data_IF_839991728123
#
_entry.id   IF_839991728123
#
_cell.length_a   1.000
_cell.length_b   1.000
_cell.length_c   1.000
_cell.angle_alpha   90.00
_cell.angle_beta   90.00
_cell.angle_gamma   90.00
#
_symmetry.space_group_name_H-M   'P 1'
#
loop_
_entity.id
_entity.type
_entity.pdbx_description
1 polymer ?
#
# COMPACT_ATOMS: atom_id res chain seq x y z
N UNK A 1 -6.47 -4.84 -22.73
CA UNK A 1 -4.55 -4.92 -23.26
C UNK A 1 -4.15 -3.67 -23.28
N UNK A 2 -4.36 -2.39 -23.61
CA UNK A 2 -4.42 -1.33 -23.63
C UNK A 2 -5.06 -0.65 -22.39
N UNK A 3 -6.40 -0.56 -22.31
CA UNK A 3 -7.50 -0.68 -21.05
C UNK A 3 -6.90 -0.93 -19.47
N UNK A 4 -6.59 -2.19 -19.23
CA UNK A 4 -5.87 -2.84 -18.09
C UNK A 4 -4.69 -2.40 -17.88
N UNK A 5 -3.81 -1.45 -18.89
CA UNK A 5 -2.51 -0.92 -18.84
C UNK A 5 -2.90 0.33 -18.01
N UNK A 6 -3.97 1.12 -18.52
CA UNK A 6 -4.21 1.88 -17.79
C UNK A 6 -4.65 2.33 -16.10
N UNK A 7 -5.33 1.47 -16.29
CA UNK A 7 -6.33 0.97 -14.94
C UNK A 7 -5.26 0.47 -14.04
N UNK A 8 -3.96 -0.55 -13.89
CA UNK A 8 -2.58 -0.68 -13.56
C UNK A 8 -2.11 0.80 -13.05
N UNK A 9 -1.79 0.97 -14.00
CA UNK A 9 -0.79 2.82 -13.74
C UNK A 9 -1.75 3.65 -12.75
N UNK A 10 -3.00 3.64 -13.45
CA UNK A 10 -4.28 4.86 -12.25
C UNK A 10 -3.92 4.36 -10.99
N UNK A 11 -4.27 2.70 -10.44
CA UNK A 11 -4.74 2.20 -9.52
C UNK A 11 -3.01 2.11 -8.97
N UNK A 12 -2.54 1.86 -9.18
CA UNK A 12 -0.97 1.96 -9.03
C UNK A 12 0.01 3.79 -7.95
N UNK A 13 -0.85 4.37 -8.70
CA UNK A 13 -0.70 5.85 -8.60
C UNK A 13 -1.53 6.23 -7.28
N UNK A 14 -2.45 5.81 -6.92
CA UNK A 14 -3.59 6.00 -6.15
C UNK A 14 -2.98 5.34 -4.19
N UNK A 15 -2.46 3.70 -4.50
CA UNK A 15 -1.72 2.89 -3.63
C UNK A 15 -0.49 3.65 -3.36
N UNK A 16 0.30 4.03 -4.12
CA UNK A 16 1.50 4.99 -3.64
C UNK A 16 1.03 5.99 -2.84
N UNK A 17 0.21 7.07 -3.31
CA UNK A 17 0.29 8.58 -2.43
C UNK A 17 -0.61 8.03 -1.55
N UNK A 18 -1.59 6.64 -1.24
CA UNK A 18 -2.03 6.28 -0.06
C UNK A 18 -0.98 5.93 1.48
N UNK A 19 -0.20 4.95 0.54
CA UNK A 19 0.61 4.85 1.58
C UNK A 19 2.08 5.48 2.26
N UNK A 20 2.32 6.87 1.15
CA UNK A 20 3.30 7.81 0.94
C UNK A 20 2.19 8.42 2.07
N UNK A 21 0.95 9.05 2.43
CA UNK A 21 0.43 10.14 3.22
C UNK A 21 -0.13 9.12 3.84
N UNK A 22 -0.31 8.37 4.37
CA UNK A 22 -1.69 7.56 5.74
C UNK A 22 -0.98 6.41 6.22
N UNK A 23 -0.04 5.66 5.61
CA UNK A 23 0.69 4.63 6.05
C UNK A 23 2.11 4.54 6.81
N UNK A 24 2.83 5.67 6.05
CA UNK A 24 3.92 5.97 6.53
C UNK A 24 4.69 5.34 8.01
N UNK A 25 5.06 4.26 8.21
CA UNK A 25 5.06 3.59 9.33
C UNK A 25 6.90 4.14 10.21
N UNK A 26 7.43 4.53 9.13
CA UNK A 26 8.76 5.45 9.39
C UNK A 26 9.21 6.61 9.55
N UNK A 27 7.94 7.46 9.01
CA UNK A 27 8.08 8.98 9.12
C UNK A 27 8.89 9.64 8.04
N UNK A 28 8.77 8.63 7.02
CA UNK A 28 10.31 8.84 5.38
C UNK A 28 9.20 10.01 4.64
N UNK A 29 7.90 10.57 4.67
CA UNK A 29 7.42 11.37 4.24
C UNK A 29 8.11 12.60 4.10
N UNK A 30 9.01 12.71 4.98
CA UNK A 30 9.69 14.05 4.61
C UNK A 30 11.07 14.34 3.57
N UNK A 31 10.93 13.60 2.76
CA UNK A 31 12.15 13.67 2.01
C UNK A 31 11.79 12.97 0.46
N UNK A 32 12.07 13.89 -0.85
CA UNK A 32 12.00 12.85 -2.42
C UNK A 32 12.73 11.97 -2.67
N UNK A 33 13.60 11.25 -1.63
CA UNK A 33 14.23 9.99 -2.05
C UNK A 33 13.42 8.73 -1.62
N UNK A 34 12.52 9.21 -0.90
CA UNK A 34 11.70 8.32 0.20
C UNK A 34 10.31 7.35 -0.91
N UNK A 35 10.61 7.46 -2.27
CA UNK A 35 9.34 7.33 -3.20
C UNK A 35 9.43 5.89 -3.43
N UNK A 36 11.09 5.94 -3.84
CA UNK A 36 11.33 4.54 -4.49
C UNK A 36 11.21 3.27 -3.53
N UNK A 37 11.06 3.81 -1.96
CA UNK A 37 10.96 2.55 -1.26
C UNK A 37 9.66 1.77 -1.13
N UNK A 38 8.30 2.70 -1.54
CA UNK A 38 6.92 2.03 -1.55
C UNK A 38 6.59 2.31 -3.12
N UNK A 39 7.42 2.00 -4.12
CA UNK A 39 7.46 1.33 -5.54
C UNK A 39 7.84 -0.29 -5.24
N UNK A 40 8.17 -0.56 -4.24
CA UNK A 40 8.02 -2.03 -3.93
C UNK A 40 7.17 -2.66 -3.21
N UNK A 41 6.03 -2.39 -2.72
CA UNK A 41 4.98 -2.19 -2.07
C UNK A 41 3.89 -2.06 -2.42
N UNK A 42 3.69 -0.88 -3.30
CA UNK A 42 2.24 -0.56 -4.15
C UNK A 42 1.92 -1.45 -5.21
N UNK A 43 2.81 -2.27 -5.87
CA UNK A 43 2.82 -3.24 -6.89
C UNK A 43 2.02 -4.58 -6.27
N UNK A 44 2.39 -4.71 -5.11
CA UNK A 44 1.68 -5.78 -4.39
C UNK A 44 -0.13 -5.56 -3.73
N UNK A 45 -0.20 -4.37 -3.91
CA UNK A 45 -2.02 -4.32 -3.41
C UNK A 45 -2.45 -4.11 -4.53
N UNK A 46 -1.98 -3.52 -5.64
CA UNK A 46 -2.53 -3.62 -6.78
C UNK A 46 -2.97 -5.04 -7.41
N UNK A 47 -1.48 -5.79 -7.37
CA UNK A 47 -2.17 -7.25 -7.89
C UNK A 47 -3.09 -7.75 -6.77
N UNK A 48 -3.32 -8.14 -5.81
CA UNK A 48 -4.57 -8.31 -4.89
C UNK A 48 -5.83 -7.74 -5.63
N UNK A 49 -5.59 -6.22 -5.86
CA UNK A 49 -6.83 -6.29 -7.04
C UNK A 49 -7.49 -6.82 -8.21
N UNK A 50 -6.49 -7.18 -9.01
CA UNK A 50 -6.63 -8.22 -10.55
C UNK A 50 -6.93 -9.57 -9.98
N UNK A 51 -6.15 -10.11 -8.85
CA UNK A 51 -6.43 -11.62 -8.46
C UNK A 51 -7.73 -11.81 -7.72
N UNK A 52 -8.25 -10.51 -6.93
CA UNK A 52 -9.76 -11.01 -6.33
C UNK A 52 -9.21 -11.07 -5.18
N UNK A 53 -7.80 -10.44 -4.25
CA UNK A 53 -7.91 -10.98 -2.74
C UNK A 53 -7.81 -9.41 -2.26
N UNK A 54 -7.97 -8.66 -3.03
CA UNK A 54 -8.46 -7.14 -2.37
C UNK A 54 -9.11 -6.89 -1.24
N UNK A 55 -9.21 -7.82 -0.23
CA UNK A 55 -10.17 -7.20 1.35
C UNK A 55 -9.12 -6.29 2.41
N UNK A 56 -9.53 -6.04 2.84
CA UNK A 56 -9.83 -5.65 4.47
C UNK A 56 -8.20 -5.50 4.96
N UNK A 57 -8.68 -7.43 5.14
CA UNK A 57 -8.13 -8.05 5.94
C UNK A 57 -6.65 -8.33 5.31
N UNK A 58 -6.55 -8.85 4.20
CA UNK A 58 -5.10 -9.02 3.35
C UNK A 58 -4.41 -8.18 3.17
N UNK A 59 -5.08 -6.61 3.38
CA UNK A 59 -4.19 -5.64 3.02
C UNK A 59 -3.59 -5.45 4.52
N UNK A 60 -4.59 -5.22 5.66
CA UNK A 60 -3.36 -5.08 6.79
C UNK A 60 -2.58 -6.01 7.32
N UNK A 61 -3.14 -7.50 6.94
CA UNK A 61 -1.84 -8.85 6.99
C UNK A 61 -0.74 -8.29 6.59
N UNK A 62 -0.95 -8.07 5.13
CA UNK A 62 0.31 -7.46 4.08
C UNK A 62 0.88 -6.01 4.74
N UNK A 63 0.44 -5.15 5.19
CA UNK A 63 1.13 -3.88 5.61
C UNK A 63 1.75 -4.38 6.82
N UNK A 64 1.40 -4.77 7.93
CA UNK A 64 1.85 -5.74 8.94
C UNK A 64 3.29 -6.50 9.00
N UNK A 65 2.90 -7.30 7.82
CA UNK A 65 4.12 -8.14 7.36
C UNK A 65 5.07 -6.94 6.70
N UNK A 66 5.03 -6.43 6.51
CA UNK A 66 6.19 -5.16 5.71
C UNK A 66 6.57 -4.36 6.52
N UNK A 67 6.18 -4.01 7.99
CA UNK A 67 6.69 -3.08 8.82
C UNK A 67 7.45 -3.91 10.02
N UNK A 68 7.05 -5.34 10.35
CA UNK A 68 7.73 -6.25 10.83
C UNK A 68 9.00 -6.81 10.51
N UNK A 69 8.42 -7.65 8.74
CA UNK A 69 9.33 -8.75 8.73
C UNK A 69 10.36 -8.02 7.60
N UNK A 70 10.11 -6.71 6.94
CA UNK A 70 11.19 -5.63 5.81
C UNK A 70 11.46 -4.39 6.71
N UNK A 71 10.89 -3.74 7.62
CA UNK A 71 11.30 -2.93 8.29
C UNK A 71 11.66 -2.91 9.85
N UNK A 72 11.30 -4.64 9.75
CA UNK A 72 12.05 -4.78 11.62
C UNK A 72 11.37 -3.93 12.94
N UNK A 73 9.92 -3.57 12.58
CA UNK A 73 9.41 -2.49 13.48
C UNK A 73 8.26 -3.51 14.44
N UNK A 74 7.41 -3.32 15.41
CA UNK A 74 6.63 -4.05 16.05
C UNK A 74 5.28 -4.32 15.37
N UNK A 75 5.33 -3.29 14.36
CA UNK A 75 3.92 -3.53 13.29
C UNK A 75 2.92 -2.09 14.27
N UNK A 76 2.09 -1.74 13.35
CA UNK A 76 0.94 -1.09 13.87
C UNK A 76 -0.61 -1.36 12.82
N UNK A 77 -0.93 -2.22 14.10
CA UNK A 77 -2.25 -3.03 13.39
C UNK A 77 -3.54 -1.72 13.42
N UNK A 78 -3.64 -0.48 14.27
CA UNK A 78 -4.47 0.44 13.76
C UNK A 78 -4.00 1.27 12.80
N UNK A 79 -2.82 1.41 12.78
CA UNK A 79 -2.53 2.01 11.49
C UNK A 79 -2.95 1.17 10.14
N UNK A 80 -2.21 -0.11 10.12
CA UNK A 80 -2.39 -0.55 8.93
C UNK A 80 -4.26 -1.01 8.24
N UNK A 81 -4.86 -1.21 9.50
CA UNK A 81 -6.29 -0.88 9.13
C UNK A 81 -7.16 0.61 8.83
N UNK A 82 -6.25 1.65 9.55
CA UNK A 82 -6.85 2.59 8.85
C UNK A 82 -6.72 2.72 7.43
N UNK A 83 -5.21 2.70 7.06
CA UNK A 83 -4.98 2.54 5.54
C UNK A 83 -5.98 1.47 5.03
N UNK A 84 -5.94 0.41 5.02
CA UNK A 84 -6.66 -0.75 4.16
C UNK A 84 -8.19 -0.23 4.09
N UNK A 85 -8.44 0.37 5.07
CA UNK A 85 -9.87 0.89 4.66
C UNK A 85 -10.12 1.64 3.93
N UNK A 86 -9.04 2.94 4.02
CA UNK A 86 -9.14 3.26 2.66
C UNK A 86 -8.88 3.68 1.57
N UNK A 87 -8.31 2.55 1.72
CA UNK A 87 -7.92 2.11 -0.14
C UNK A 87 -9.02 1.33 -0.44
N UNK A 88 -9.78 0.33 0.46
CA UNK A 88 -11.28 -0.41 0.26
C UNK A 88 -11.87 0.60 -0.80
N UNK A 89 -12.30 2.17 0.43
CA UNK A 89 -13.42 2.97 0.11
C UNK A 89 -13.19 4.05 -1.26
N UNK A 90 -11.63 3.59 -1.29
CA UNK A 90 -11.32 4.67 -2.76
C UNK A 90 -10.85 4.14 -3.72
N UNK A 91 -10.86 2.60 -4.02
CA UNK A 91 -10.50 2.03 -5.29
C UNK A 91 -11.61 1.26 -5.73
#
# INVERSE_FOLDING_TARGET
MLDDKKDYKQRLKYVEQILFNDWDPIGVNMGFEAFDEYDSYAPRIVSMWFDGSFTEETIVEYLLDVETKRMGLSGDEENARKVAKKLIDTM
#
